data_IF_891092815172
#
_entry.id   IF_891092815172
#
_cell.length_a   1.000
_cell.length_b   1.000
_cell.length_c   1.000
_cell.angle_alpha   90.00
_cell.angle_beta   90.00
_cell.angle_gamma   90.00
#
_symmetry.space_group_name_H-M   'P 1'
#
loop_
_entity.id
_entity.type
_entity.pdbx_description
1 polymer ?
#
# COMPACT_ATOMS: atom_id res chain seq x y z
N UNK A 1 5.20 6.62 20.04
CA UNK A 1 5.34 5.44 19.33
C UNK A 1 5.11 5.80 17.79
N UNK A 2 3.74 6.14 17.85
CA UNK A 2 2.26 5.93 16.60
C UNK A 2 2.70 7.30 16.03
N UNK A 3 3.35 8.28 16.23
CA UNK A 3 3.69 9.55 15.35
C UNK A 3 4.94 9.04 14.50
N UNK A 4 6.09 8.18 14.54
CA UNK A 4 7.00 7.88 14.73
C UNK A 4 6.64 6.70 13.10
N UNK A 5 5.84 5.26 13.35
CA UNK A 5 5.77 4.96 12.07
C UNK A 5 4.37 5.38 11.69
N UNK A 6 3.40 6.22 11.66
CA UNK A 6 2.89 7.41 10.66
C UNK A 6 4.03 8.10 9.80
N UNK A 7 5.10 8.62 10.67
CA UNK A 7 5.78 9.21 9.90
C UNK A 7 6.55 8.11 9.10
N UNK A 8 6.63 7.32 9.13
CA UNK A 8 7.47 5.92 8.12
C UNK A 8 6.73 5.86 6.91
N UNK A 9 5.57 5.88 7.33
CA UNK A 9 4.30 5.02 6.23
C UNK A 9 4.28 6.72 5.63
N UNK A 10 3.76 7.64 5.95
CA UNK A 10 3.59 8.81 4.92
C UNK A 10 5.42 8.75 3.84
N UNK A 11 6.19 8.66 4.86
CA UNK A 11 7.80 8.66 3.67
C UNK A 11 7.47 7.69 2.35
N UNK A 12 7.58 6.61 3.34
CA UNK A 12 7.35 5.48 1.96
C UNK A 12 6.09 5.99 1.05
N UNK A 13 4.57 6.26 0.93
CA UNK A 13 3.55 6.83 -0.07
C UNK A 13 4.27 7.78 -0.76
N UNK A 14 5.16 8.75 0.18
CA UNK A 14 5.49 9.89 -0.59
C UNK A 14 6.13 9.38 -2.24
N UNK A 15 6.95 8.26 -1.82
CA UNK A 15 7.51 8.24 -3.34
C UNK A 15 6.59 7.75 -4.58
N UNK A 16 5.21 7.49 -4.31
CA UNK A 16 4.67 7.70 -5.53
C UNK A 16 4.19 9.20 -5.88
N UNK A 17 4.38 9.75 -5.04
CA UNK A 17 4.51 11.19 -5.66
C UNK A 17 4.84 11.90 -6.51
N UNK A 18 4.30 11.75 -7.84
CA UNK A 18 5.45 12.34 -9.19
C UNK A 18 5.58 13.94 -8.75
N UNK A 19 4.70 14.67 -7.96
CA UNK A 19 5.38 16.53 -7.99
C UNK A 19 6.97 16.07 -6.90
N UNK A 20 6.66 15.13 -5.97
CA UNK A 20 8.00 15.06 -4.97
C UNK A 20 8.98 14.55 -5.42
N UNK A 21 8.54 13.04 -6.28
CA UNK A 21 9.90 12.23 -7.08
C UNK A 21 9.81 11.82 -8.16
N UNK A 22 9.87 13.25 -9.33
CA UNK A 22 9.56 12.61 -10.56
C UNK A 22 9.80 11.65 -10.99
N UNK A 23 11.42 11.35 -10.82
CA UNK A 23 12.41 10.45 -11.11
C UNK A 23 11.56 8.95 -11.66
N UNK A 24 10.47 9.12 -10.57
CA UNK A 24 9.29 7.78 -10.15
C UNK A 24 8.19 7.75 -10.73
N UNK A 25 7.89 8.98 -11.58
CA UNK A 25 6.36 9.13 -12.06
C UNK A 25 6.48 7.72 -13.18
N UNK A 26 5.22 7.22 -12.88
CA UNK A 26 4.46 5.68 -13.91
C UNK A 26 5.18 4.71 -13.56
N UNK A 27 6.52 4.26 -12.64
CA UNK A 27 7.08 3.54 -12.33
C UNK A 27 7.14 2.72 -11.26
N UNK A 28 6.81 3.76 -9.96
CA UNK A 28 6.12 3.56 -8.41
C UNK A 28 4.85 3.71 -7.92
N UNK A 29 4.64 2.69 -7.53
CA UNK A 29 3.00 2.70 -7.25
C UNK A 29 2.79 2.95 -5.56
N UNK A 30 1.99 3.53 -4.77
CA UNK A 30 2.05 3.11 -3.46
C UNK A 30 0.73 2.74 -2.83
N UNK A 31 0.45 2.04 -1.91
CA UNK A 31 -1.06 1.94 -1.24
C UNK A 31 -1.05 1.65 -0.12
N UNK A 32 -2.23 2.57 0.31
CA UNK A 32 -2.56 2.63 1.65
C UNK A 32 -3.13 1.36 2.53
N UNK A 33 -2.35 0.93 3.30
CA UNK A 33 -3.40 -0.67 3.98
C UNK A 33 -3.02 -0.09 5.30
N UNK A 34 -3.24 0.55 6.51
CA UNK A 34 -3.57 1.24 7.82
C UNK A 34 -5.37 0.66 8.09
N UNK A 35 -6.27 1.47 6.74
CA UNK A 35 -7.63 0.66 7.18
C UNK A 35 -7.86 -0.79 6.90
N UNK A 36 -6.96 -1.37 6.29
CA UNK A 36 -7.47 -2.58 5.53
C UNK A 36 -7.13 -3.67 6.47
N UNK A 37 -6.45 -3.45 8.30
CA UNK A 37 -6.78 -4.06 9.28
C UNK A 37 -8.23 -4.70 10.00
N UNK A 38 -8.41 -6.14 10.19
CA UNK A 38 -9.69 -6.08 10.66
C UNK A 38 -9.45 -6.30 12.40
N UNK A 39 -10.20 -6.25 12.87
CA UNK A 39 -10.40 -6.34 14.27
C UNK A 39 -9.63 -7.62 14.97
N UNK A 40 -9.69 -7.40 16.31
CA UNK A 40 -8.74 -8.70 16.81
C UNK A 40 -9.57 -9.59 17.01
N UNK A 41 -11.01 -9.32 17.09
CA UNK A 41 -11.99 -10.19 17.43
C UNK A 41 -12.36 -11.17 16.22
N UNK A 42 -12.08 -10.73 14.88
CA UNK A 42 -11.57 -11.53 13.60
C UNK A 42 -10.58 -12.09 13.63
N UNK A 43 -9.31 -12.35 14.52
CA UNK A 43 -8.59 -12.82 14.59
C UNK A 43 -8.02 -14.42 15.11
N UNK A 44 -7.76 -14.95 13.93
CA UNK A 44 -6.94 -16.47 14.25
C UNK A 44 -6.23 -16.42 15.00
N UNK A 45 -5.36 -16.03 15.31
CA UNK A 45 -4.33 -15.73 15.91
C UNK A 45 -3.88 -14.59 17.25
N UNK A 46 -4.24 -13.38 16.84
CA UNK A 46 -4.30 -12.37 17.87
C UNK A 46 -3.08 -11.65 17.47
N UNK A 47 -2.13 -11.66 16.52
CA UNK A 47 -0.89 -11.68 16.00
C UNK A 47 -0.89 -10.11 15.72
N UNK A 48 -0.95 -8.86 16.86
CA UNK A 48 -1.49 -7.80 15.88
C UNK A 48 -0.18 -7.38 15.12
N UNK A 49 0.96 -7.31 15.32
CA UNK A 49 2.20 -7.22 14.16
C UNK A 49 2.40 -7.50 12.93
N UNK A 50 1.47 -8.69 12.49
CA UNK A 50 1.35 -9.24 11.25
C UNK A 50 -0.56 -9.39 10.73
N UNK A 51 -0.94 -8.70 11.45
CA UNK A 51 -2.67 -8.16 10.45
C UNK A 51 -3.19 -8.89 11.34
N UNK A 52 -3.02 -9.28 12.27
CA UNK A 52 -3.91 -10.54 13.14
C UNK A 52 -4.19 -11.47 12.39
N UNK A 53 -2.76 -11.64 11.40
CA UNK A 53 -2.97 -13.34 10.79
C UNK A 53 -4.47 -13.41 9.94
N UNK A 54 -5.41 -12.31 9.83
CA UNK A 54 -6.31 -12.28 9.30
C UNK A 54 -6.74 -12.19 7.59
N UNK A 55 -7.22 -13.39 7.04
CA UNK A 55 -7.22 -13.60 5.63
C UNK A 55 -7.80 -12.28 5.07
N UNK A 56 -8.46 -11.57 5.15
CA UNK A 56 -9.04 -10.71 4.41
C UNK A 56 -8.83 -9.30 4.56
N UNK A 57 -7.77 -9.10 5.49
CA UNK A 57 -6.45 -8.15 5.84
C UNK A 57 -5.55 -8.51 4.80
N UNK A 58 -5.20 -9.57 4.36
CA UNK A 58 -4.21 -9.65 2.99
C UNK A 58 -4.93 -9.92 1.36
N UNK A 59 -6.08 -10.32 1.85
CA UNK A 59 -6.46 -9.93 0.43
C UNK A 59 -7.17 -8.53 -0.38
N UNK A 60 -7.16 -7.84 0.84
CA UNK A 60 -7.43 -6.47 0.71
C UNK A 60 -6.02 -5.44 -0.02
N UNK A 61 -4.86 -6.11 0.99
CA UNK A 61 -3.63 -5.82 0.59
C UNK A 61 -3.00 -5.93 -0.27
N UNK A 62 -3.53 -7.05 -0.84
CA UNK A 62 -2.87 -8.03 -2.21
C UNK A 62 -3.84 -7.71 -3.45
N UNK A 63 -5.47 -7.34 -3.13
CA UNK A 63 -6.06 -6.34 -4.07
C UNK A 63 -5.10 -5.08 -4.39
N UNK A 64 -5.24 -4.12 -3.34
CA UNK A 64 -4.41 -2.97 -3.39
C UNK A 64 -3.61 -2.66 -4.65
N UNK A 65 -2.43 -3.89 -3.92
CA UNK A 65 -1.15 -3.92 -5.26
C UNK A 65 -1.07 -4.63 -6.14
N UNK A 66 -2.23 -5.72 -6.47
CA UNK A 66 -2.89 -5.73 -8.03
C UNK A 66 -3.45 -4.81 -9.01
N UNK A 67 -4.17 -3.83 -8.06
CA UNK A 67 -4.58 -2.88 -8.74
C UNK A 67 -3.98 -1.70 -9.06
N UNK A 68 -2.59 -1.44 -7.89
CA UNK A 68 -1.45 -0.23 -8.31
C UNK A 68 -0.48 -0.66 -9.93
N UNK A 69 -0.40 -2.12 -9.84
CA UNK A 69 0.02 -2.97 -10.63
C UNK A 69 -0.49 -2.26 -12.30
N UNK A 70 -1.73 -2.76 -12.13
CA UNK A 70 -2.48 -2.53 -13.51
C UNK A 70 -2.33 -0.88 -14.03
N UNK A 71 -2.67 -0.14 -13.15
CA UNK A 71 -2.64 1.45 -13.29
C UNK A 71 -1.29 1.28 -13.88
N UNK A 72 0.16 0.74 -12.47
CA UNK A 72 1.15 1.39 -13.93
C UNK A 72 1.29 1.05 -14.78
N UNK A 73 0.87 -0.26 -15.22
CA UNK A 73 1.61 -0.71 -16.36
C UNK A 73 0.28 -0.26 -17.68
N UNK A 74 -0.68 0.42 -17.34
CA UNK A 74 -1.64 1.09 -18.17
C UNK A 74 -1.24 2.37 -18.47
N UNK A 75 -0.30 2.94 -17.41
CA UNK A 75 0.30 4.48 -17.58
C UNK A 75 1.59 4.06 -18.87
N UNK A 76 2.32 3.49 -18.46
CA UNK A 76 3.29 3.00 -19.00
C UNK A 76 3.61 2.79 -20.34
N UNK A 77 1.84 1.98 -20.74
CA UNK A 77 1.47 2.09 -22.12
C UNK A 77 1.09 3.20 -22.87
N UNK A 78 0.44 4.75 -22.28
CA UNK A 78 0.64 5.88 -22.73
C UNK A 78 1.58 6.57 -23.39
N UNK A 79 3.07 5.99 -22.44
CA UNK A 79 4.20 7.14 -22.77
C UNK A 79 4.93 6.15 -23.87
N UNK A 80 4.66 5.18 -24.83
CA UNK A 80 5.43 4.94 -25.22
C UNK A 80 4.23 4.99 -27.07
N UNK A 81 3.11 5.46 -27.45
CA UNK A 81 2.65 6.40 -28.14
C UNK A 81 3.34 7.56 -28.34
#
# INVERSE_FOLDING_TARGET
YKVRVEKLMDAQLALADPEKYPEFKGNVGGVETRDFQRTREESPSRQDYHWYRNWETFCLIGKGMGDSMVELLTISQFVIE
#
